data_IF_543421634641
#
_entry.id   IF_543421634641
#
_cell.length_a   1.000
_cell.length_b   1.000
_cell.length_c   1.000
_cell.angle_alpha   90.00
_cell.angle_beta   90.00
_cell.angle_gamma   90.00
#
_symmetry.space_group_name_H-M   'P 1'
#
loop_
_entity.id
_entity.type
_entity.pdbx_description
1 polymer ?
#
# COMPACT_ATOMS: atom_id res chain seq x y z
N UNK A 1 -51.73 26.93 -23.64
CA UNK A 1 -51.10 26.48 -24.82
C UNK A 1 -49.44 27.03 -24.48
N UNK A 2 -48.51 27.01 -24.58
CA UNK A 2 -46.96 27.82 -24.37
C UNK A 2 -46.49 28.12 -23.01
N UNK A 3 -46.90 27.50 -22.24
CA UNK A 3 -46.06 27.25 -21.17
C UNK A 3 -45.29 25.53 -21.02
N UNK A 4 -44.05 24.77 -21.27
CA UNK A 4 -42.82 25.23 -21.40
C UNK A 4 -41.77 24.56 -22.05
N UNK A 5 -40.96 25.36 -22.72
CA UNK A 5 -40.01 25.17 -23.22
C UNK A 5 -38.78 26.00 -22.67
N UNK A 6 -38.96 26.05 -21.68
CA UNK A 6 -37.76 26.88 -20.93
C UNK A 6 -36.98 25.71 -20.55
N UNK A 7 -37.25 24.68 -20.63
CA UNK A 7 -36.47 23.67 -19.12
C UNK A 7 -35.69 22.42 -20.30
N UNK A 8 -34.86 22.86 -21.30
CA UNK A 8 -34.02 22.61 -22.16
C UNK A 8 -32.65 23.02 -22.15
N UNK A 9 -32.40 24.25 -21.33
CA UNK A 9 -31.26 24.11 -21.25
C UNK A 9 -30.43 24.01 -19.86
N UNK A 10 -29.90 22.36 -20.26
CA UNK A 10 -30.04 22.04 -19.32
C UNK A 10 -27.86 22.68 -19.45
N UNK A 11 -27.93 23.35 -18.47
CA UNK A 11 -26.09 23.75 -18.24
C UNK A 11 -25.36 23.14 -18.08
N UNK A 12 -25.23 22.16 -18.91
CA UNK A 12 -24.04 21.51 -19.66
C UNK A 12 -22.68 22.39 -19.02
N UNK A 13 -22.53 22.88 -17.60
CA UNK A 13 -21.08 23.15 -17.10
C UNK A 13 -20.58 21.59 -18.00
N UNK A 14 -19.20 22.23 -18.40
CA UNK A 14 -18.53 21.03 -18.92
C UNK A 14 -17.57 20.95 -17.70
N UNK A 15 -17.49 20.34 -16.86
CA UNK A 15 -16.42 19.76 -15.97
C UNK A 15 -15.13 19.51 -16.74
N UNK A 16 -14.49 20.82 -16.97
CA UNK A 16 -13.12 21.26 -16.84
C UNK A 16 -12.41 21.23 -15.49
N UNK A 17 -10.95 20.15 -15.63
CA UNK A 17 -10.10 20.41 -14.72
C UNK A 17 -9.29 21.76 -14.48
N UNK A 18 -8.51 21.41 -13.60
CA UNK A 18 -8.32 23.27 -13.47
C UNK A 18 -6.68 22.78 -13.34
N UNK A 19 -5.42 23.21 -13.74
CA UNK A 19 -4.31 22.76 -14.27
C UNK A 19 -3.84 23.12 -12.13
N UNK A 20 -3.04 22.37 -11.19
CA UNK A 20 -2.57 21.78 -10.28
C UNK A 20 -1.23 22.02 -10.14
N UNK A 21 -0.61 22.67 -9.74
CA UNK A 21 1.08 22.38 -9.42
C UNK A 21 1.59 22.04 -8.26
N UNK A 22 2.76 21.40 -8.30
CA UNK A 22 3.54 21.80 -6.88
C UNK A 22 4.90 21.99 -6.98
N UNK A 23 5.69 22.74 -6.21
CA UNK A 23 7.15 22.75 -6.56
C UNK A 23 8.06 22.28 -4.93
N UNK A 24 8.46 21.52 -4.76
CA UNK A 24 8.96 20.85 -3.57
C UNK A 24 10.64 20.90 -3.70
N UNK A 25 11.26 21.66 -2.36
CA UNK A 25 12.53 21.15 -2.01
C UNK A 25 12.62 20.54 -0.60
N UNK A 26 14.09 19.54 -0.50
CA UNK A 26 13.94 18.90 0.44
C UNK A 26 15.71 18.31 0.58
N UNK A 27 15.96 17.75 1.95
CA UNK A 27 17.02 17.03 1.66
C UNK A 27 16.99 15.78 2.32
N UNK A 28 17.37 14.40 1.37
CA UNK A 28 17.21 13.11 1.24
C UNK A 28 18.43 13.03 2.29
N UNK A 29 18.49 12.69 3.22
CA UNK A 29 20.16 11.81 3.95
C UNK A 29 19.90 10.25 4.67
N UNK A 30 20.80 9.72 4.99
CA UNK A 30 21.19 8.06 5.65
C UNK A 30 22.03 8.58 6.35
N UNK A 31 21.26 8.23 7.47
CA UNK A 31 22.71 8.32 8.68
C UNK A 31 23.16 9.47 8.89
N UNK A 32 22.02 10.45 9.07
CA UNK A 32 22.39 11.92 8.81
C UNK A 32 23.24 12.57 7.61
N UNK A 33 24.23 11.80 6.56
CA UNK A 33 24.90 12.01 5.55
C UNK A 33 23.93 12.42 4.55
N UNK A 34 23.97 13.20 3.43
CA UNK A 34 23.25 13.72 2.25
C UNK A 34 23.68 12.66 1.26
N UNK A 35 22.14 11.69 0.96
CA UNK A 35 22.13 10.86 -0.40
C UNK A 35 22.28 11.60 -1.79
N UNK A 36 23.76 11.37 -2.26
CA UNK A 36 24.12 11.87 -3.73
C UNK A 36 23.47 11.37 -4.70
N UNK A 37 22.84 11.52 -6.07
CA UNK A 37 22.38 11.23 -7.40
C UNK A 37 21.61 10.18 -7.02
N UNK A 38 20.93 10.82 -6.03
CA UNK A 38 19.02 9.76 -5.25
C UNK A 38 18.20 9.96 -6.21
N UNK A 39 17.32 9.49 -6.98
CA UNK A 39 16.43 9.38 -7.97
C UNK A 39 14.93 9.29 -7.22
N UNK A 40 14.38 10.40 -7.79
CA UNK A 40 13.15 10.87 -6.80
C UNK A 40 11.85 11.13 -7.92
N UNK A 41 10.81 10.35 -7.77
CA UNK A 41 9.52 10.63 -8.82
C UNK A 41 8.59 10.81 -7.93
N UNK A 42 7.85 12.16 -8.81
CA UNK A 42 7.24 12.73 -7.99
C UNK A 42 5.92 12.06 -8.44
N UNK A 43 4.87 11.63 -7.63
CA UNK A 43 3.64 11.18 -8.00
C UNK A 43 2.17 11.95 -7.81
N UNK A 44 1.49 11.45 -8.35
CA UNK A 44 -0.12 12.23 -7.86
C UNK A 44 -1.15 11.29 -7.65
N UNK A 45 -1.69 10.62 -6.31
CA UNK A 45 -2.29 10.20 -5.74
C UNK A 45 -3.95 10.17 -6.61
N UNK A 46 -4.16 9.26 -7.62
CA UNK A 46 -5.71 9.20 -8.50
C UNK A 46 -6.67 8.39 -7.34
N UNK A 47 -8.01 8.98 -7.16
CA UNK A 47 -9.03 8.45 -6.40
C UNK A 47 -9.23 6.95 -7.43
N UNK A 48 -9.26 7.21 -8.18
CA UNK A 48 -10.22 5.66 -9.20
C UNK A 48 -9.62 5.36 -10.29
N UNK A 49 -8.02 5.68 -10.85
CA UNK A 49 -7.52 5.40 -11.72
C UNK A 49 -5.57 5.46 -11.49
N UNK A 50 -4.75 5.05 -12.15
CA UNK A 50 -3.59 4.60 -11.53
C UNK A 50 -3.05 6.05 -11.58
N UNK A 51 -2.30 5.83 -10.32
CA UNK A 51 -1.61 7.12 -10.13
C UNK A 51 -0.51 7.65 -11.15
N UNK A 52 -0.39 9.22 -11.59
CA UNK A 52 -0.04 9.77 -12.61
C UNK A 52 1.75 10.34 -12.36
N UNK A 53 2.51 10.03 -12.93
CA UNK A 53 3.73 10.74 -12.99
C UNK A 53 4.07 11.80 -13.21
N UNK A 54 4.02 12.73 -12.43
CA UNK A 54 4.14 14.08 -12.91
C UNK A 54 5.75 14.06 -13.47
N UNK A 55 6.99 14.13 -12.55
CA UNK A 55 8.28 14.41 -12.83
C UNK A 55 8.99 13.06 -11.99
N UNK A 56 10.22 13.56 -12.02
CA UNK A 56 11.67 12.86 -11.72
C UNK A 56 12.41 14.26 -11.59
N UNK A 57 13.74 14.17 -10.41
CA UNK A 57 14.66 14.59 -10.59
C UNK A 57 16.03 14.08 -9.15
N UNK A 58 17.00 14.16 -9.28
CA UNK A 58 17.80 13.80 -8.45
C UNK A 58 18.32 14.78 -7.85
N UNK A 59 18.99 14.01 -6.61
CA UNK A 59 19.54 14.70 -5.29
C UNK A 59 21.05 15.38 -5.85
N UNK A 60 21.73 16.69 -5.69
CA UNK A 60 22.70 16.87 -5.29
C UNK A 60 24.04 16.16 -4.51
N UNK A 61 25.05 16.39 -4.39
CA UNK A 61 26.35 15.66 -3.64
C UNK A 61 26.18 15.84 -2.21
N UNK A 62 25.05 16.62 -1.92
CA UNK A 62 24.96 17.42 -0.21
C UNK A 62 23.42 16.54 0.22
N UNK A 63 22.73 15.41 -0.97
CA UNK A 63 20.92 15.19 -0.83
C UNK A 63 20.10 16.26 -1.04
N UNK A 64 20.49 17.36 -1.32
CA UNK A 64 18.88 18.64 -1.61
C UNK A 64 18.78 17.86 -3.26
N UNK A 65 17.24 18.55 -2.96
CA UNK A 65 16.32 18.39 -4.59
C UNK A 65 15.27 19.50 -4.50
N UNK A 66 15.32 19.73 -5.70
CA UNK A 66 14.17 20.41 -6.48
C UNK A 66 13.28 19.76 -7.20
N UNK A 67 12.06 19.46 -6.94
CA UNK A 67 11.16 19.41 -8.10
C UNK A 67 10.02 20.03 -8.26
N UNK A 68 9.13 20.19 -9.59
CA UNK A 68 7.83 20.85 -10.44
C UNK A 68 7.29 19.53 -11.01
N UNK A 69 5.88 19.69 -10.31
CA UNK A 69 4.84 18.82 -11.31
C UNK A 69 3.54 19.64 -11.27
N UNK A 70 2.98 19.48 -12.41
CA UNK A 70 1.98 19.87 -12.36
C UNK A 70 0.64 18.90 -13.21
N UNK A 71 -0.55 19.33 -12.76
CA UNK A 71 -1.54 18.16 -13.93
C UNK A 71 -2.92 19.10 -13.77
N UNK A 72 -3.56 18.66 -14.94
CA UNK A 72 -5.02 19.76 -15.24
C UNK A 72 -6.25 18.12 -14.45
N UNK A 73 -6.93 18.61 -13.48
CA UNK A 73 -7.23 17.73 -12.01
C UNK A 73 -8.57 18.49 -11.85
N UNK A 74 -10.08 17.45 -11.39
CA UNK A 74 -11.00 17.98 -11.48
C UNK A 74 -11.43 18.25 -10.30
N UNK A 75 -10.25 17.73 -9.02
CA UNK A 75 -10.83 17.69 -8.14
C UNK A 75 -9.25 18.17 -7.17
N UNK A 76 -8.49 17.74 -6.37
CA UNK A 76 -7.07 18.34 -6.19
C UNK A 76 -6.69 17.09 -5.97
N UNK A 77 -4.84 17.73 -6.65
CA UNK A 77 -3.88 16.97 -6.92
C UNK A 77 -3.64 16.12 -5.33
N UNK A 78 -3.09 14.76 -4.88
CA UNK A 78 -2.82 14.36 -3.87
C UNK A 78 -0.99 14.00 -4.10
N UNK A 79 -0.22 14.83 -3.86
CA UNK A 79 1.45 14.53 -4.75
C UNK A 79 2.14 13.70 -3.65
N UNK A 80 2.94 12.90 -3.97
CA UNK A 80 3.87 11.88 -3.36
C UNK A 80 4.98 11.87 -3.51
N UNK A 81 6.20 11.66 -3.26
CA UNK A 81 7.84 11.53 -3.41
C UNK A 81 7.64 9.85 -3.21
N UNK A 82 7.96 9.37 -4.12
CA UNK A 82 8.96 8.24 -4.50
C UNK A 82 10.00 7.93 -4.36
N UNK A 83 11.47 7.41 -3.46
CA UNK A 83 12.63 7.44 -3.32
C UNK A 83 12.92 5.60 -3.78
N UNK A 84 13.99 5.21 -4.56
CA UNK A 84 14.57 3.99 -4.02
C UNK A 84 16.17 3.82 -4.03
N UNK A 85 16.36 2.96 -2.51
CA UNK A 85 18.06 3.40 -1.93
C UNK A 85 18.08 2.30 -1.29
N UNK A 86 19.61 2.68 -0.86
CA UNK A 86 20.32 1.14 -0.63
C UNK A 86 20.88 1.55 0.64
N UNK A 87 20.15 2.48 1.14
CA UNK A 87 20.70 3.18 2.83
C UNK A 87 20.41 2.08 4.08
N UNK A 88 21.54 1.82 4.44
CA UNK A 88 21.68 0.67 5.98
C UNK A 88 21.33 -0.66 5.32
N UNK A 89 21.74 -0.90 4.23
CA UNK A 89 21.80 -2.15 3.61
C UNK A 89 22.51 -3.20 4.30
N UNK A 90 22.05 -4.15 5.03
CA UNK A 90 22.75 -5.38 5.52
C UNK A 90 23.52 -6.42 5.00
N UNK A 91 22.37 -7.49 4.45
CA UNK A 91 23.03 -8.29 3.72
C UNK A 91 22.61 -8.91 2.04
N UNK A 92 21.62 -8.35 1.50
CA UNK A 92 21.15 -8.57 -0.05
C UNK A 92 21.72 -8.00 -1.04
N UNK A 93 22.49 -8.27 -1.99
CA UNK A 93 23.62 -8.04 -3.09
C UNK A 93 22.56 -6.89 -3.84
N UNK A 94 21.29 -7.28 -4.12
CA UNK A 94 20.88 -6.93 -5.06
C UNK A 94 19.41 -5.86 -4.85
N UNK A 95 19.03 -5.46 -3.27
CA UNK A 95 18.15 -4.96 -2.33
C UNK A 95 18.38 -3.59 -3.08
N UNK A 96 16.97 -2.68 -3.19
CA UNK A 96 16.74 -1.51 -2.88
C UNK A 96 15.74 -1.16 -2.00
N UNK A 97 15.87 -0.53 -1.17
CA UNK A 97 14.48 0.45 -0.38
C UNK A 97 13.71 0.91 -0.98
N UNK A 98 12.12 1.07 -1.26
CA UNK A 98 11.34 2.18 -1.68
C UNK A 98 10.76 2.83 -0.45
N UNK A 99 10.72 4.10 -0.37
CA UNK A 99 9.96 5.11 0.48
C UNK A 99 9.05 5.89 -0.36
N UNK A 100 7.96 5.96 0.15
CA UNK A 100 6.37 6.85 -0.06
C UNK A 100 7.05 8.20 1.04
N UNK A 101 6.66 9.16 0.59
CA UNK A 101 6.62 10.46 1.27
C UNK A 101 5.50 11.47 0.90
N UNK A 102 4.61 11.23 1.60
CA UNK A 102 3.39 11.80 1.27
C UNK A 102 3.39 13.66 1.21
N UNK A 103 3.45 14.77 0.24
CA UNK A 103 3.47 16.06 0.92
C UNK A 103 1.89 16.53 1.22
N UNK A 104 2.26 17.24 1.98
CA UNK A 104 1.42 17.98 2.67
C UNK A 104 0.51 18.94 1.34
N UNK A 105 -1.27 18.38 0.78
CA UNK A 105 -1.97 18.82 -0.01
C UNK A 105 -1.86 20.15 -0.07
N UNK A 106 -1.88 21.07 1.39
CA UNK A 106 -2.04 22.30 1.91
C UNK A 106 -0.54 23.10 0.90
N UNK A 107 0.42 22.64 0.29
CA UNK A 107 1.45 23.09 -0.64
C UNK A 107 0.70 22.90 -1.99
N UNK A 108 -0.13 22.62 -2.06
CA UNK A 108 -0.37 22.71 -3.56
C UNK A 108 -0.73 24.13 -4.16
N UNK A 109 -0.34 24.33 -5.54
CA UNK A 109 -0.92 25.77 -5.72
C UNK A 109 -0.05 26.94 -5.21
N UNK A 110 0.72 26.19 -3.94
CA UNK A 110 1.88 27.43 -3.71
C UNK A 110 2.86 27.31 -4.14
N UNK A 111 3.83 28.29 -3.63
CA UNK A 111 5.27 28.42 -4.56
C UNK A 111 6.01 27.59 -4.26
N UNK A 112 7.27 28.20 -4.08
CA UNK A 112 8.29 26.90 -4.15
C UNK A 112 8.81 26.88 -2.41
N UNK A 113 8.20 25.42 -2.17
CA UNK A 113 8.18 24.64 -0.40
C UNK A 113 9.29 23.80 0.04
N UNK A 114 9.67 23.98 1.31
CA UNK A 114 10.06 23.17 1.41
C UNK A 114 9.58 22.04 2.53
N UNK A 115 9.67 20.60 2.04
CA UNK A 115 9.43 19.57 2.88
C UNK A 115 10.26 19.18 4.05
N UNK A 116 10.94 19.90 3.97
CA UNK A 116 12.25 19.84 5.45
C UNK A 116 13.46 18.48 4.68
N UNK A 117 14.19 17.79 5.95
CA UNK A 117 14.94 16.64 5.43
C UNK A 117 14.21 15.47 6.06
N UNK A 118 14.03 14.62 5.06
CA UNK A 118 13.89 13.51 4.99
C UNK A 118 14.85 12.42 5.31
N UNK A 119 15.36 11.98 6.76
CA UNK A 119 15.98 10.72 6.89
C UNK A 119 15.31 9.44 5.94
N UNK A 120 16.18 8.41 5.53
CA UNK A 120 15.86 7.43 4.82
C UNK A 120 16.07 6.70 5.74
N UNK A 121 15.62 6.05 7.40
CA UNK A 121 15.65 5.14 8.33
C UNK A 121 14.77 3.82 8.05
N UNK A 122 16.23 3.02 8.46
CA UNK A 122 16.00 1.58 8.44
C UNK A 122 14.75 1.12 9.40
N UNK A 123 13.63 1.48 8.90
CA UNK A 123 12.83 0.72 9.93
C UNK A 123 12.92 -0.83 10.06
N UNK A 124 13.04 -1.00 11.15
CA UNK A 124 13.58 -2.70 11.62
C UNK A 124 13.50 -3.67 10.85
N UNK A 125 12.78 -3.47 9.98
CA UNK A 125 12.66 -4.59 8.46
C UNK A 125 12.49 -3.25 7.29
N UNK A 126 13.23 -3.41 6.43
CA UNK A 126 13.07 -2.61 5.29
C UNK A 126 13.26 -3.46 4.32
N UNK A 127 11.74 -3.35 3.55
CA UNK A 127 11.60 -4.23 2.47
C UNK A 127 12.28 -4.04 1.23
N UNK A 128 12.82 -5.55 0.77
CA UNK A 128 14.52 -5.82 0.22
C UNK A 128 13.21 -5.84 -1.14
N UNK A 129 13.60 -5.45 -2.02
CA UNK A 129 14.10 -5.33 -3.69
C UNK A 129 14.71 -5.98 -4.32
N UNK A 130 14.28 -7.17 -5.41
CA UNK A 130 15.14 -8.07 -6.42
C UNK A 130 14.49 -7.44 -7.89
N UNK A 131 14.85 -6.42 -8.62
CA UNK A 131 14.73 -5.94 -9.44
C UNK A 131 13.64 -7.44 -10.33
N UNK A 132 12.92 -6.84 -11.24
CA UNK A 132 12.04 -8.11 -12.38
C UNK A 132 11.64 -9.31 -12.18
N UNK A 133 11.13 -9.94 -10.82
CA UNK A 133 11.05 -11.02 -10.52
C UNK A 133 9.13 -11.10 -9.87
N UNK A 134 8.11 -11.91 -10.78
CA UNK A 134 7.10 -12.26 -9.99
C UNK A 134 7.62 -12.25 -8.45
N UNK A 135 6.67 -11.86 -7.48
CA UNK A 135 7.07 -11.67 -5.87
C UNK A 135 6.58 -12.89 -5.49
N UNK A 136 7.07 -14.02 -5.54
CA UNK A 136 6.72 -15.18 -4.62
C UNK A 136 6.11 -15.27 -3.40
N UNK A 137 5.35 -15.12 -2.46
CA UNK A 137 5.44 -15.47 -0.99
C UNK A 137 4.74 -16.51 -0.90
N UNK A 138 5.24 -17.66 -0.22
CA UNK A 138 4.49 -18.88 0.61
C UNK A 138 4.50 -18.77 2.00
N UNK A 139 3.39 -18.77 2.79
CA UNK A 139 3.33 -19.10 4.18
C UNK A 139 3.24 -20.16 4.26
N UNK A 140 3.57 -20.83 5.41
CA UNK A 140 2.83 -21.88 6.43
C UNK A 140 2.25 -21.47 7.66
N UNK A 141 1.43 -22.19 7.96
CA UNK A 141 0.83 -21.50 9.67
C UNK A 141 -0.59 -22.18 10.35
N UNK A 142 -0.99 -21.79 11.33
CA UNK A 142 -1.60 -22.46 11.78
C UNK A 142 -2.89 -21.62 12.28
N UNK A 143 -4.28 -21.90 12.11
CA UNK A 143 -5.42 -20.99 12.30
C UNK A 143 -6.15 -21.45 13.47
N UNK A 144 -6.15 -21.02 15.00
CA UNK A 144 -6.91 -21.46 16.01
C UNK A 144 -7.95 -21.13 16.28
N UNK A 145 -9.37 -21.54 17.52
CA UNK A 145 -10.06 -20.77 17.55
C UNK A 145 -10.16 -21.71 19.78
N UNK A 146 -10.00 -20.98 20.49
CA UNK A 146 -10.12 -21.08 21.93
C UNK A 146 -8.96 -22.69 21.66
N UNK A 147 -7.21 -22.36 21.08
CA UNK A 147 -6.09 -22.93 21.08
C UNK A 147 -6.59 -24.77 19.87
N UNK A 148 -8.04 -24.77 19.30
CA UNK A 148 -8.12 -25.71 18.58
C UNK A 148 -8.39 -25.81 17.22
N UNK A 149 -7.35 -26.01 16.33
CA UNK A 149 -7.33 -26.08 15.12
C UNK A 149 -8.45 -25.89 14.39
N UNK A 150 -8.60 -24.83 13.30
CA UNK A 150 -10.23 -24.74 12.60
C UNK A 150 -9.88 -25.44 11.59
N UNK A 151 -10.85 -26.44 11.11
CA UNK A 151 -10.81 -27.32 9.79
C UNK A 151 -11.80 -26.56 8.62
N UNK A 152 -11.11 -26.44 7.19
CA UNK A 152 -11.89 -26.34 6.57
C UNK A 152 -12.31 -24.80 6.49
N UNK A 153 -11.11 -23.80 6.74
CA UNK A 153 -11.07 -22.30 6.80
C UNK A 153 -10.52 -22.01 5.25
N UNK A 154 -11.43 -21.02 4.62
CA UNK A 154 -10.76 -20.81 3.40
C UNK A 154 -9.69 -19.58 4.40
N UNK A 155 -8.91 -19.40 3.38
CA UNK A 155 -7.83 -18.47 3.61
C UNK A 155 -7.55 -17.70 2.14
N UNK A 156 -7.61 -16.13 1.86
CA UNK A 156 -7.19 -15.45 1.01
C UNK A 156 -5.95 -14.85 0.83
N UNK A 157 -4.96 -14.55 0.69
CA UNK A 157 -3.96 -14.34 0.26
C UNK A 157 -3.91 -13.14 -0.62
N UNK A 158 -4.08 -11.92 -0.17
CA UNK A 158 -4.45 -10.60 -0.60
C UNK A 158 -2.60 -10.17 -0.60
N UNK A 159 -2.78 -8.96 -1.97
CA UNK A 159 -1.62 -7.61 -1.72
C UNK A 159 -2.72 -6.36 -1.77
N UNK A 160 -1.92 -5.70 -0.65
CA UNK A 160 -2.92 -4.44 -0.85
C UNK A 160 -2.42 -3.12 -0.80
N UNK A 161 -2.96 -2.42 -1.96
CA UNK A 161 -2.47 -1.53 -2.97
C UNK A 161 -2.99 -0.40 -2.55
N UNK A 162 -1.87 0.78 -1.90
CA UNK A 162 -2.35 1.93 -2.00
C UNK A 162 -3.37 2.95 -2.47
N UNK A 163 -3.64 2.34 -3.66
CA UNK A 163 -3.86 3.38 -5.17
C UNK A 163 -4.71 2.40 -5.89
N UNK A 164 -4.80 0.97 -5.45
CA UNK A 164 -6.07 0.10 -6.63
C UNK A 164 -6.61 -0.81 -5.45
N UNK A 165 -7.64 -1.38 -5.81
CA UNK A 165 -8.15 -2.68 -5.34
C UNK A 165 -6.64 -3.39 -4.91
N UNK A 166 -7.17 -4.19 -3.88
CA UNK A 166 -6.28 -4.83 -3.68
C UNK A 166 -6.46 -6.61 -4.34
N UNK A 167 -5.14 -7.08 -4.86
CA UNK A 167 -4.69 -7.99 -5.57
C UNK A 167 -5.00 -9.17 -4.84
N UNK A 168 -5.53 -10.46 -5.75
CA UNK A 168 -5.92 -11.62 -4.72
C UNK A 168 -4.13 -12.47 -5.11
N UNK A 169 -3.71 -12.67 -4.39
CA UNK A 169 -2.46 -13.70 -5.22
C UNK A 169 -2.95 -15.22 -5.00
N UNK A 170 -3.55 -15.59 -3.89
CA UNK A 170 -4.01 -16.70 -3.84
C UNK A 170 -4.82 -16.94 -2.86
N UNK A 171 -5.07 -18.81 -2.86
CA UNK A 171 -5.76 -18.67 -1.40
C UNK A 171 -5.62 -20.36 -0.99
N UNK A 172 -6.23 -20.32 -0.02
CA UNK A 172 -5.94 -22.00 0.44
C UNK A 172 -6.65 -22.23 1.75
N UNK A 173 -7.01 -23.55 2.26
CA UNK A 173 -7.97 -24.25 3.30
C UNK A 173 -7.07 -25.06 4.05
N UNK A 174 -7.55 -24.54 5.22
CA UNK A 174 -6.63 -25.31 6.56
C UNK A 174 -7.05 -26.98 6.33
N UNK A 175 -5.94 -27.77 6.96
CA UNK A 175 -6.91 -29.19 7.44
C UNK A 175 -7.42 -29.44 8.48
N UNK A 176 -7.63 -30.70 9.10
CA UNK A 176 -8.11 -31.30 10.12
C UNK A 176 -7.80 -30.30 11.36
N UNK A 177 -6.36 -30.22 11.70
CA UNK A 177 -5.74 -29.88 12.34
C UNK A 177 -5.48 -27.66 12.59
N UNK A 178 -6.17 -27.52 11.31
CA UNK A 178 -6.20 -26.07 11.47
C UNK A 178 -5.01 -25.61 10.62
N UNK A 179 -3.95 -26.09 10.21
CA UNK A 179 -2.32 -25.94 9.37
C UNK A 179 -3.01 -25.41 7.25
N UNK A 180 -2.27 -24.62 7.40
CA UNK A 180 -2.16 -24.09 6.14
C UNK A 180 -1.27 -23.86 5.96
N UNK A 181 -0.81 -24.13 4.00
CA UNK A 181 0.24 -23.56 2.94
C UNK A 181 -0.51 -22.97 2.09
N UNK A 182 0.11 -21.95 1.98
CA UNK A 182 -0.64 -20.70 0.77
C UNK A 182 0.47 -20.54 -0.16
N UNK A 183 0.91 -20.28 -1.03
CA UNK A 183 1.33 -19.57 -2.36
C UNK A 183 0.91 -18.14 -3.10
N UNK A 184 1.05 -17.44 -3.02
CA UNK A 184 0.96 -16.59 -4.11
C UNK A 184 1.71 -15.69 -4.98
N UNK A 185 2.00 -15.13 -5.77
CA UNK A 185 2.54 -14.11 -6.35
C UNK A 185 1.97 -12.92 -7.25
N UNK A 186 2.27 -11.75 -7.25
CA UNK A 186 1.92 -10.58 -7.48
C UNK A 186 3.07 -10.04 -8.98
N UNK A 187 2.60 -9.80 -10.22
CA UNK A 187 3.19 -9.13 -11.43
C UNK A 187 3.12 -7.67 -10.96
N UNK A 188 2.71 -7.43 -9.92
CA UNK A 188 2.36 -5.97 -9.63
C UNK A 188 3.84 -4.80 -9.91
N UNK A 189 3.59 -3.71 -11.14
CA UNK A 189 4.85 -2.68 -10.64
C UNK A 189 5.55 -2.39 -9.57
N UNK A 190 5.32 -2.78 -8.11
CA UNK A 190 5.00 -2.30 -7.26
C UNK A 190 5.23 -3.33 -6.24
N UNK A 191 5.44 -3.07 -4.83
CA UNK A 191 5.94 -4.38 -3.83
C UNK A 191 3.84 -4.98 -3.20
N UNK A 192 4.66 -6.42 -2.73
CA UNK A 192 3.29 -7.09 -2.21
C UNK A 192 3.45 -6.22 -1.25
N UNK A 193 2.83 -5.74 -0.73
CA UNK A 193 1.95 -5.58 1.20
C UNK A 193 0.81 -6.50 1.65
N UNK A 194 1.67 -7.98 1.84
CA UNK A 194 0.52 -9.01 1.75
C UNK A 194 -0.45 -9.40 2.85
N UNK A 195 -1.65 -9.48 2.78
CA UNK A 195 -1.93 -9.83 4.14
C UNK A 195 -3.19 -10.89 4.10
N UNK A 196 -3.21 -11.62 5.09
CA UNK A 196 -4.14 -12.84 5.22
C UNK A 196 -5.87 -12.49 5.50
N UNK A 197 -6.72 -12.89 4.66
CA UNK A 197 -8.43 -12.57 5.09
C UNK A 197 -8.78 -14.28 5.22
N UNK A 198 -9.31 -13.91 6.22
CA UNK A 198 -10.19 -15.01 6.69
C UNK A 198 -11.63 -14.70 7.36
N UNK A 199 -12.53 -15.47 6.62
CA UNK A 199 -13.80 -15.68 7.55
C UNK A 199 -14.52 -16.44 8.07
N UNK A 200 -14.77 -16.30 9.88
CA UNK A 200 -15.06 -17.56 10.35
C UNK A 200 -16.41 -17.16 11.62
N UNK A 201 -16.24 -18.32 12.26
CA UNK A 201 -17.65 -18.29 13.02
C UNK A 201 -17.12 -18.51 14.77
N UNK A 202 -15.90 -18.62 14.68
CA UNK A 202 -15.29 -18.69 15.93
C UNK A 202 -15.76 -18.09 17.42
N UNK A 203 -16.15 -18.42 18.39
CA UNK A 203 -16.71 -18.12 19.25
C UNK A 203 -17.89 -17.06 19.28
N UNK A 204 -18.92 -18.08 18.54
CA UNK A 204 -20.20 -17.54 18.04
C UNK A 204 -21.18 -18.47 18.63
N UNK A 205 -22.12 -18.18 19.63
CA UNK A 205 -23.02 -18.78 20.15
C UNK A 205 -24.28 -18.93 19.45
N UNK A 206 -24.81 -17.76 18.41
CA UNK A 206 -26.36 -17.69 18.27
C UNK A 206 -26.50 -17.28 16.50
N UNK A 207 -25.89 -16.73 15.93
CA UNK A 207 -26.16 -16.35 14.76
C UNK A 207 -25.27 -17.21 13.52
N UNK A 208 -25.97 -18.36 12.72
CA UNK A 208 -25.74 -19.02 11.51
C UNK A 208 -24.91 -18.35 10.46
N UNK A 209 -25.41 -17.26 9.87
CA UNK A 209 -25.25 -16.02 9.14
C UNK A 209 -23.95 -15.08 8.94
N UNK A 210 -23.79 -14.97 10.34
CA UNK A 210 -22.62 -14.03 11.15
C UNK A 210 -21.14 -14.62 10.90
N UNK A 211 -20.72 -14.08 9.48
CA UNK A 211 -19.37 -14.09 9.56
C UNK A 211 -18.22 -13.24 10.04
N UNK A 212 -17.37 -13.26 10.45
CA UNK A 212 -16.19 -12.18 10.95
C UNK A 212 -15.45 -12.28 10.25
N UNK A 213 -15.07 -11.18 9.78
CA UNK A 213 -13.97 -10.93 8.63
C UNK A 213 -12.49 -10.72 9.44
N UNK A 214 -11.44 -11.33 9.44
CA UNK A 214 -10.23 -10.75 10.27
C UNK A 214 -9.08 -10.99 9.06
N UNK A 215 -8.56 -9.27 9.64
CA UNK A 215 -7.27 -9.26 8.53
C UNK A 215 -6.04 -9.45 9.12
N UNK A 216 -5.26 -9.95 8.83
CA UNK A 216 -3.69 -10.44 9.47
C UNK A 216 -2.41 -10.00 8.52
N UNK A 217 -2.17 -9.21 8.88
CA UNK A 217 -1.09 -8.31 7.84
C UNK A 217 0.31 -9.25 7.83
N UNK A 218 0.87 -9.65 6.66
CA UNK A 218 2.25 -9.74 6.93
C UNK A 218 3.69 -9.37 6.69
N UNK A 219 4.61 -9.60 7.69
CA UNK A 219 5.57 -8.89 7.38
C UNK A 219 6.34 -9.07 6.52
N UNK A 220 6.97 -8.06 5.27
CA UNK A 220 8.07 -8.18 4.64
C UNK A 220 9.03 -8.96 4.44
N UNK A 221 9.54 -9.07 5.47
CA UNK A 221 10.59 -10.02 5.84
C UNK A 221 10.51 -11.37 5.40
N UNK A 222 9.37 -11.59 4.96
CA UNK A 222 8.53 -12.99 4.52
C UNK A 222 8.63 -13.31 3.17
N UNK A 223 8.61 -12.43 2.26
CA UNK A 223 8.98 -11.90 0.84
C UNK A 223 9.80 -12.83 0.33
N UNK A 224 10.52 -13.21 -0.81
CA UNK A 224 10.96 -13.94 -1.50
C UNK A 224 12.25 -15.09 -1.10
N UNK A 225 12.27 -15.27 0.45
CA UNK A 225 12.42 -16.47 1.56
C UNK A 225 12.41 -17.74 1.75
N UNK A 226 11.59 -18.23 0.67
CA UNK A 226 11.29 -19.27 0.37
C UNK A 226 9.67 -19.30 0.97
N UNK A 227 9.79 -20.78 2.17
CA UNK A 227 8.39 -21.25 2.51
C UNK A 227 8.44 -20.45 4.10
N UNK A 228 7.56 -19.23 4.44
CA UNK A 228 7.76 -18.26 5.72
C UNK A 228 6.83 -19.20 6.80
N UNK A 229 7.22 -19.30 7.93
CA UNK A 229 6.31 -19.99 8.95
C UNK A 229 5.56 -18.38 9.91
N UNK A 230 4.51 -18.15 9.72
CA UNK A 230 3.70 -17.41 10.51
C UNK A 230 3.10 -17.88 12.03
N UNK A 231 3.43 -19.33 12.06
CA UNK A 231 3.37 -19.45 13.57
C UNK A 231 2.00 -19.91 13.82
N UNK A 232 1.53 -19.96 15.03
CA UNK A 232 -0.13 -19.89 15.34
C UNK A 232 -1.03 -18.70 15.47
N UNK A 233 -2.21 -18.21 14.92
CA UNK A 233 -2.83 -17.58 14.40
C UNK A 233 -4.45 -17.83 15.22
N UNK A 234 -4.37 -16.96 16.52
CA UNK A 234 -5.67 -17.10 16.51
C UNK A 234 -6.61 -15.94 16.86
N UNK A 235 -8.13 -16.82 16.45
CA UNK A 235 -9.13 -15.97 15.78
C UNK A 235 -10.07 -15.27 17.12
N UNK A 236 -9.76 -15.29 18.02
CA UNK A 236 -10.51 -14.61 19.20
C UNK A 236 -9.93 -12.74 19.24
N UNK A 237 -11.29 -12.27 19.20
CA UNK A 237 -11.54 -11.09 19.10
C UNK A 237 -11.66 -10.14 20.42
N UNK A 238 -10.73 -10.40 21.04
CA UNK A 238 -11.25 -9.42 22.64
C UNK A 238 -11.68 -8.08 22.56
N UNK A 239 -11.80 -7.61 21.30
CA UNK A 239 -11.61 -5.81 21.63
C UNK A 239 -12.50 -5.12 20.30
N UNK A 240 -13.41 -5.72 19.52
CA UNK A 240 -14.64 -4.74 19.43
C UNK A 240 -15.52 -6.01 18.84
N UNK A 241 -16.74 -5.41 19.17
CA UNK A 241 -18.15 -6.61 18.77
C UNK A 241 -18.55 -5.42 17.81
N UNK A 242 -17.25 -5.23 16.71
CA UNK A 242 -18.08 -4.42 15.50
C UNK A 242 -18.04 -5.86 14.37
N UNK A 243 -19.30 -5.96 13.31
CA UNK A 243 -20.41 -5.76 13.36
C UNK A 243 -21.21 -7.37 12.84
N UNK A 244 -22.13 -7.59 13.59
CA UNK A 244 -23.15 -8.38 12.11
C UNK A 244 -24.66 -7.78 12.84
N UNK A 245 -24.39 -7.05 11.74
CA UNK A 245 -25.62 -6.37 11.83
C UNK A 245 -26.79 -7.58 11.20
N UNK A 246 -28.15 -7.73 11.91
CA UNK A 246 -29.02 -8.40 11.53
C UNK A 246 -29.57 -8.25 9.91
#
# INVERSE_FOLDING_TARGET
MLLPIYLLFLKISFIFGYIQYINVTGQYVCNKIGLPNLRIDLMERDMLMNDDHLNYTTTNSQGYFTIYGEEDEFFGITPYLIVQHQCNKREHRNCSIKNVNWIDTDLVNKGLSNVDQIELFDDKNPICFIYGNSQILTLKGQYVCESQGIPNLRIDLMDHYSILNDSHMGNATTDEHGFFTISGSDNDFLNINPYLVVEHQCNKRKNRNCRIKKVDWIDGKHIGVGVADVGQIELFSVKNPSICWY
#
